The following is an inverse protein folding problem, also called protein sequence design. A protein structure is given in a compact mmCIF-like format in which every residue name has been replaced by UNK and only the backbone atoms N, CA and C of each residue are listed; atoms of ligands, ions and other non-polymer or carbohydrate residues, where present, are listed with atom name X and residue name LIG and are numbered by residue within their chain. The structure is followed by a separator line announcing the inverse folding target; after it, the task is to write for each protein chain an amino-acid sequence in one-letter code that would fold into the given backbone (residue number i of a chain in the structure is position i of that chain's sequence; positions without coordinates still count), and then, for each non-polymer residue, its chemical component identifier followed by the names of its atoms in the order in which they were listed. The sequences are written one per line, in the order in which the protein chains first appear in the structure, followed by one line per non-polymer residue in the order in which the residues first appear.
data_IF_095168881645
#
_entry.id   IF_095168881645
#
_cell.length_a   1.000
_cell.length_b   1.000
_cell.length_c   1.000
_cell.angle_alpha   90.00
_cell.angle_beta   90.00
_cell.angle_gamma   90.00
#
_symmetry.space_group_name_H-M   'P 1'
#
loop_
_entity.id
_entity.type
_entity.pdbx_description
1 polymer ?
#
# COMPACT_ATOMS: atom_id res chain seq x y z
N UNK A 1 10.69 -8.95 19.22
CA UNK A 1 11.65 -10.27 18.55
C UNK A 1 12.88 -10.16 18.85
N UNK A 2 13.83 -10.99 18.96
CA UNK A 2 15.31 -11.58 18.77
C UNK A 2 15.33 -12.78 17.62
N UNK A 3 16.66 -12.25 16.71
CA UNK A 3 16.78 -13.47 15.65
C UNK A 3 18.33 -13.51 15.92
N UNK A 4 19.01 -14.70 15.47
CA UNK A 4 20.52 -14.82 15.60
C UNK A 4 20.84 -15.52 14.04
N UNK A 5 21.55 -14.98 13.25
CA UNK A 5 22.26 -15.15 12.16
C UNK A 5 23.23 -16.53 11.68
N UNK A 6 22.61 -17.54 11.21
CA UNK A 6 23.12 -18.80 11.01
C UNK A 6 24.27 -18.95 9.93
N UNK A 7 24.03 -17.62 8.97
CA UNK A 7 25.40 -17.43 8.04
C UNK A 7 25.23 -16.19 7.82
N UNK A 8 26.96 -15.67 7.23
CA UNK A 8 26.99 -14.11 6.98
C UNK A 8 26.30 -13.73 5.79
N UNK A 9 25.56 -12.82 5.97
CA UNK A 9 24.40 -12.27 5.06
C UNK A 9 24.62 -10.63 4.84
N UNK A 10 23.98 -10.08 3.37
CA UNK A 10 24.52 -8.67 3.38
C UNK A 10 22.73 -8.68 3.20
N UNK A 11 22.37 -7.26 3.68
CA UNK A 11 21.13 -6.79 3.80
C UNK A 11 20.91 -4.70 3.90
N UNK A 12 20.07 -4.77 3.17
CA UNK A 12 19.78 -3.33 3.31
C UNK A 12 18.65 -2.40 4.02
N UNK A 13 19.40 -1.65 5.23
CA UNK A 13 19.13 -0.86 6.27
C UNK A 13 19.36 0.14 6.87
N UNK A 14 18.08 1.11 7.34
CA UNK A 14 18.69 2.05 7.08
C UNK A 14 19.13 3.09 5.92
N UNK A 15 19.15 2.64 5.53
CA UNK A 15 19.75 3.59 3.86
C UNK A 15 21.00 2.87 3.65
N UNK A 16 21.51 2.08 4.29
CA UNK A 16 22.99 1.66 4.19
C UNK A 16 22.94 0.04 4.13
N UNK A 17 24.12 -0.62 3.21
CA UNK A 17 24.21 -1.99 3.25
C UNK A 17 24.71 -2.37 4.42
N UNK A 18 23.88 -2.91 5.07
CA UNK A 18 24.92 -3.75 6.45
C UNK A 18 25.25 -5.17 6.10
N UNK A 19 26.50 -5.63 6.76
CA UNK A 19 26.77 -6.97 6.82
C UNK A 19 26.50 -7.81 8.25
N UNK A 20 25.81 -8.51 7.94
CA UNK A 20 25.78 -9.59 9.50
C UNK A 20 26.54 -10.30 9.34
N UNK A 21 27.25 -10.78 10.32
CA UNK A 21 28.04 -12.02 10.63
C UNK A 21 27.48 -13.12 11.19
N UNK A 22 27.80 -14.32 11.02
CA UNK A 22 27.41 -15.62 11.70
C UNK A 22 27.53 -15.63 12.52
N UNK A 23 26.36 -15.96 13.95
CA UNK A 23 26.21 -16.33 15.15
C UNK A 23 25.93 -15.41 15.62
N UNK A 24 26.00 -13.96 15.36
CA UNK A 24 25.59 -12.46 15.90
C UNK A 24 23.79 -12.56 16.05
N UNK A 25 23.79 -11.98 17.07
CA UNK A 25 22.11 -11.69 17.33
C UNK A 25 21.53 -10.01 17.40
N UNK A 26 20.44 -10.25 16.76
CA UNK A 26 19.98 -8.84 16.71
C UNK A 26 18.54 -8.74 17.36
N UNK A 27 18.30 -7.51 17.54
CA UNK A 27 17.05 -7.85 18.42
C UNK A 27 15.81 -6.62 17.65
N UNK A 28 14.54 -6.28 18.09
CA UNK A 28 13.63 -5.27 17.62
C UNK A 28 13.26 -5.15 16.00
N UNK A 29 13.33 -3.88 15.89
CA UNK A 29 12.68 -4.00 13.76
C UNK A 29 13.72 -4.71 12.90
N UNK A 30 15.00 -4.13 13.37
CA UNK A 30 16.00 -5.06 12.55
C UNK A 30 16.52 -6.92 12.56
N UNK A 31 15.72 -7.07 13.63
CA UNK A 31 15.60 -8.54 13.85
C UNK A 31 13.88 -9.67 12.82
N UNK A 32 13.05 -8.13 12.75
CA UNK A 32 11.48 -8.43 11.98
C UNK A 32 12.07 -8.25 10.57
N UNK A 33 12.60 -7.32 10.41
CA UNK A 33 13.20 -7.29 8.58
C UNK A 33 14.37 -8.43 8.51
N UNK A 34 14.94 -8.80 9.50
CA UNK A 34 16.24 -10.10 9.13
C UNK A 34 15.54 -11.41 8.85
N UNK A 35 14.45 -11.38 9.44
CA UNK A 35 13.25 -13.02 9.51
C UNK A 35 12.25 -12.61 8.30
N UNK A 36 12.20 -11.35 7.75
CA UNK A 36 11.37 -11.63 7.08
C UNK A 36 11.99 -12.07 5.43
N UNK A 37 13.14 -11.13 5.48
CA UNK A 37 13.94 -10.70 4.24
C UNK A 37 15.32 -11.39 3.84
N UNK A 38 16.09 -11.95 5.03
CA UNK A 38 17.43 -12.58 4.99
C UNK A 38 17.39 -14.01 3.94
N UNK A 39 18.08 -14.33 3.65
CA UNK A 39 18.26 -15.67 2.52
C UNK A 39 17.74 -16.63 3.67
N UNK A 40 16.93 -17.80 2.65
CA UNK A 40 16.19 -18.55 3.95
C UNK A 40 17.08 -19.53 4.10
N UNK A 41 16.93 -19.92 5.30
CA UNK A 41 17.70 -20.80 6.09
C UNK A 41 19.06 -19.56 6.46
N UNK A 42 19.48 -19.07 6.34
CA UNK A 42 20.36 -17.89 7.45
C UNK A 42 19.75 -17.13 8.70
N UNK A 43 18.65 -17.17 8.95
CA UNK A 43 18.31 -16.37 9.86
C UNK A 43 17.67 -17.87 11.03
N UNK A 44 17.76 -17.84 12.26
CA UNK A 44 17.06 -18.69 13.24
C UNK A 44 16.52 -17.22 14.11
N UNK A 45 15.06 -17.72 14.07
CA UNK A 45 14.15 -17.07 15.26
C UNK A 45 14.42 -17.28 16.76
N UNK A 46 14.96 -16.57 17.64
CA UNK A 46 15.45 -17.27 18.96
C UNK A 46 14.11 -17.26 19.84
N UNK A 47 13.52 -15.42 19.44
CA UNK A 47 12.79 -14.97 20.57
C UNK A 47 11.43 -14.12 19.52
N UNK A 48 10.53 -15.78 19.00
CA UNK A 48 9.29 -14.78 18.40
C UNK A 48 9.09 -13.99 19.05
N UNK A 49 8.75 -12.40 18.42
CA UNK A 49 7.81 -11.56 19.12
C UNK A 49 6.41 -12.10 19.22
N UNK A 50 5.85 -11.95 19.99
CA UNK A 50 4.53 -11.78 20.72
C UNK A 50 3.74 -12.02 19.05
N UNK A 51 3.67 -13.07 18.97
CA UNK A 51 2.66 -13.56 17.43
C UNK A 51 1.64 -12.51 17.65
N UNK A 52 1.63 -11.49 16.79
CA UNK A 52 0.52 -10.15 17.01
C UNK A 52 -0.77 -10.64 17.37
N UNK A 53 -0.78 -10.25 18.29
CA UNK A 53 -2.56 -10.34 18.80
C UNK A 53 -3.62 -10.43 17.13
N UNK A 54 -4.14 -11.00 17.05
CA UNK A 54 -4.46 -11.16 15.91
C UNK A 54 -5.18 -9.89 15.74
N UNK A 55 -4.50 -9.16 14.85
CA UNK A 55 -5.37 -7.89 14.50
C UNK A 55 -6.78 -7.81 14.50
N UNK A 56 -7.84 -7.36 15.03
CA UNK A 56 -8.76 -8.01 15.38
C UNK A 56 -9.45 -7.65 13.61
N UNK A 57 -10.07 -8.89 12.75
CA UNK A 57 -10.18 -9.08 11.38
C UNK A 57 -11.04 -7.26 11.30
N UNK A 58 -10.20 -6.50 10.78
CA UNK A 58 -10.77 -5.25 10.83
C UNK A 58 -11.82 -5.12 10.74
N UNK A 59 -12.59 -4.58 11.88
CA UNK A 59 -14.50 -4.77 12.34
C UNK A 59 -14.79 -4.53 10.94
N UNK A 60 -15.79 -5.85 10.60
CA UNK A 60 -15.89 -6.10 9.38
C UNK A 60 -16.29 -4.83 9.10
N UNK A 61 -15.69 -4.11 7.87
CA UNK A 61 -15.88 -2.68 7.92
C UNK A 61 -17.50 -1.99 7.61
N UNK A 62 -17.50 -1.25 9.32
CA UNK A 62 -19.09 -1.43 9.14
C UNK A 62 -19.59 -0.24 7.61
N UNK A 63 -20.48 -1.41 7.26
CA UNK A 63 -20.79 -0.90 6.29
C UNK A 63 -21.71 0.73 6.55
N UNK A 64 -20.45 1.38 6.02
CA UNK A 64 -21.28 3.12 5.86
C UNK A 64 -22.17 2.53 4.65
N UNK A 65 -23.67 2.82 5.12
CA UNK A 65 -24.72 2.62 4.79
C UNK A 65 -24.45 3.86 3.88
N UNK A 66 -23.83 4.43 3.45
CA UNK A 66 -23.57 5.49 2.21
C UNK A 66 -23.15 5.22 0.77
N UNK A 67 -23.89 4.74 -0.34
CA UNK A 67 -23.93 4.33 -1.52
C UNK A 67 -23.07 3.18 -1.81
N UNK A 68 -22.95 1.94 -1.49
CA UNK A 68 -22.83 1.23 -2.98
C UNK A 68 -24.05 1.87 -3.90
N UNK A 69 -23.62 3.25 -4.31
CA UNK A 69 -24.19 3.02 -6.06
C UNK A 69 -23.34 2.16 -6.94
N UNK A 70 -23.71 1.01 -6.71
CA UNK A 70 -23.56 -0.16 -7.81
C UNK A 70 -24.03 0.32 -9.36
N UNK A 71 -23.96 1.62 -9.27
CA UNK A 71 -23.90 2.33 -10.79
C UNK A 71 -22.91 1.92 -11.74
N UNK A 72 -22.94 1.85 -13.02
CA UNK A 72 -22.27 1.85 -13.67
C UNK A 72 -21.55 3.19 -13.69
N UNK A 73 -20.84 3.79 -12.94
CA UNK A 73 -20.56 5.44 -12.71
C UNK A 73 -18.98 5.52 -12.17
N UNK A 74 -18.44 6.60 -12.36
CA UNK A 74 -17.33 7.18 -11.47
C UNK A 74 -17.45 7.04 -9.92
N UNK A 75 -16.53 6.39 -9.35
CA UNK A 75 -16.32 6.62 -7.62
C UNK A 75 -15.84 7.95 -6.94
N UNK A 76 -16.57 9.30 -7.94
CA UNK A 76 -16.02 10.86 -7.32
C UNK A 76 -15.95 10.96 -6.08
N UNK A 77 -17.21 10.47 -5.06
CA UNK A 77 -17.18 10.42 -3.88
C UNK A 77 -15.86 9.55 -3.20
N UNK A 78 -14.88 8.95 -3.97
CA UNK A 78 -14.19 8.30 -3.08
C UNK A 78 -12.76 9.10 -2.80
N UNK A 79 -11.35 8.11 -2.81
CA UNK A 79 -10.51 8.77 -2.74
C UNK A 79 -9.86 8.93 -4.15
N UNK A 80 -8.79 9.92 -4.64
CA UNK A 80 -8.40 9.86 -5.45
C UNK A 80 -7.91 9.01 -6.37
N UNK A 81 -7.15 8.39 -5.45
CA UNK A 81 -6.48 6.91 -5.76
C UNK A 81 -7.80 5.52 -6.22
N UNK A 82 -8.76 5.68 -5.48
CA UNK A 82 -9.98 4.69 -5.98
C UNK A 82 -10.50 5.03 -7.54
N UNK A 83 -10.45 6.02 -7.23
CA UNK A 83 -11.13 7.05 -8.69
C UNK A 83 -10.46 6.45 -9.92
N UNK A 84 -8.76 6.72 -9.72
CA UNK A 84 -7.88 6.13 -10.52
C UNK A 84 -7.56 4.87 -10.76
N UNK A 85 -8.05 3.73 -10.06
CA UNK A 85 -8.40 2.47 -10.15
C UNK A 85 -9.55 2.12 -10.73
N UNK A 86 -10.48 2.96 -10.47
CA UNK A 86 -11.60 3.04 -11.61
C UNK A 86 -11.37 2.91 -13.22
N UNK A 87 -10.50 4.71 -13.41
CA UNK A 87 -10.18 4.18 -14.53
C UNK A 87 -9.58 3.87 -15.20
N UNK A 88 -8.67 3.11 -14.67
CA UNK A 88 -7.41 2.15 -15.17
C UNK A 88 -7.01 2.39 -16.54
N UNK A 89 -6.32 3.74 -16.58
CA UNK A 89 -5.93 4.05 -17.45
C UNK A 89 -6.67 4.05 -19.33
N UNK A 90 -7.75 3.96 -18.77
CA UNK A 90 -9.08 3.78 -19.59
C UNK A 90 -9.50 5.41 -20.12
N UNK A 91 -9.09 5.59 -21.26
CA UNK A 91 -9.76 7.25 -21.75
C UNK A 91 -11.14 7.64 -21.76
N UNK A 92 -12.52 6.66 -22.00
CA UNK A 92 -13.51 6.85 -21.80
C UNK A 92 -13.87 6.95 -20.64
N UNK A 93 -13.18 5.90 -19.39
CA UNK A 93 -13.36 5.95 -18.39
C UNK A 93 -13.27 7.81 -17.40
N UNK A 94 -12.04 7.76 -17.85
CA UNK A 94 -11.27 9.02 -17.18
C UNK A 94 -12.25 10.38 -17.65
N UNK A 95 -12.78 10.56 -19.11
CA UNK A 95 -13.80 11.36 -19.90
C UNK A 95 -15.34 10.90 -18.75
N UNK A 96 -15.85 10.33 -18.54
CA UNK A 96 -16.88 10.12 -17.58
C UNK A 96 -16.98 10.31 -16.06
N UNK A 97 -15.26 10.13 -15.25
CA UNK A 97 -15.07 10.72 -14.49
C UNK A 97 -14.95 11.72 -14.56
N UNK A 98 -14.50 12.80 -15.65
CA UNK A 98 -14.06 13.95 -15.69
C UNK A 98 -14.92 15.08 -15.21
N UNK A 99 -16.06 14.32 -16.38
CA UNK A 99 -18.11 15.24 -15.93
C UNK A 99 -18.25 15.01 -14.66
N UNK A 100 -18.27 13.96 -14.17
CA UNK A 100 -18.61 13.43 -12.36
C UNK A 100 -18.22 14.56 -11.29
N UNK A 101 -16.33 14.49 -11.43
CA UNK A 101 -15.89 15.50 -10.92
C UNK A 101 -16.38 17.11 -10.87
N UNK A 102 -16.49 17.45 -12.22
CA UNK A 102 -16.45 18.88 -12.40
C UNK A 102 -18.09 19.31 -12.01
N UNK A 103 -18.86 18.13 -11.73
CA UNK A 103 -20.50 17.95 -11.75
C UNK A 103 -20.78 18.83 -10.15
N UNK A 104 -19.38 18.15 -9.66
CA UNK A 104 -19.36 18.61 -7.80
C UNK A 104 -19.11 20.05 -7.66
N UNK A 105 -20.13 20.49 -6.37
CA UNK A 105 -20.03 21.86 -5.71
C UNK A 105 -18.31 22.21 -5.61
N UNK A 106 -17.91 21.60 -5.02
CA UNK A 106 -16.25 21.50 -4.98
C UNK A 106 -15.19 20.54 -5.72
N UNK A 107 -14.86 20.86 -6.63
CA UNK A 107 -14.05 19.82 -8.20
C UNK A 107 -12.62 19.94 -7.90
N UNK A 108 -12.25 18.68 -6.86
CA UNK A 108 -10.46 18.75 -6.84
C UNK A 108 -10.07 18.59 -7.94
N UNK A 109 -9.07 20.08 -7.81
CA UNK A 109 -8.48 20.73 -9.31
C UNK A 109 -7.35 19.81 -9.66
N UNK A 110 -6.82 19.02 -8.41
CA UNK A 110 -5.76 17.26 -8.53
C UNK A 110 -6.07 16.33 -9.39
N UNK A 111 -7.94 16.09 -9.27
CA UNK A 111 -8.58 15.29 -10.12
C UNK A 111 -8.61 15.12 -11.18
N UNK A 112 -9.11 16.29 -11.36
CA UNK A 112 -9.75 17.10 -12.70
C UNK A 112 -8.38 17.45 -13.39
N UNK A 113 -7.36 17.98 -13.20
CA UNK A 113 -5.80 17.34 -13.51
C UNK A 113 -5.37 16.38 -14.38
N UNK A 114 -5.54 15.26 -13.46
CA UNK A 114 -5.18 13.98 -13.65
C UNK A 114 -5.87 13.21 -15.16
N UNK A 115 -7.63 13.56 -14.83
CA UNK A 115 -8.41 12.71 -15.69
C UNK A 115 -8.30 13.78 -17.06
N UNK A 116 -8.19 15.01 -17.25
CA UNK A 116 -8.09 15.51 -18.43
C UNK A 116 -6.71 14.98 -19.16
N UNK A 117 -5.62 14.82 -18.32
CA UNK A 117 -4.46 14.04 -19.05
C UNK A 117 -4.75 12.80 -19.67
N UNK A 118 -5.32 12.13 -18.71
CA UNK A 118 -5.97 10.83 -19.24
C UNK A 118 -7.24 10.74 -20.70
N UNK A 119 -7.80 11.04 -20.53
CA UNK A 119 -9.01 11.04 -21.06
C UNK A 119 -8.40 12.19 -22.92
N UNK A 120 -7.14 12.21 -23.24
CA UNK A 120 -6.31 12.74 -23.69
C UNK A 120 -6.91 14.24 -24.86
N UNK A 121 -7.72 14.57 -23.55
CA UNK A 121 -8.41 15.98 -24.16
C UNK A 121 -6.91 17.18 -23.75
N UNK A 122 -5.87 17.27 -24.95
CA UNK A 122 -5.22 18.27 -25.19
C UNK A 122 -5.80 19.32 -25.37
N UNK A 123 -5.86 20.10 -24.66
CA UNK A 123 -6.14 21.48 -25.27
C UNK A 123 -4.77 22.35 -25.55
#
# INVERSE_FOLDING_TARGET
MRVRMLKAARAYWNYAVQEFKEGEEYFGDLARHLADNAPVGSVKVMEADPEPEPEPEAPAASPDPESADVGDGPPVDGTIDALMAWVNDDPVRAAQALVAEQAKDKPRSTVVKRLSAMADIEE
#
